data_IF_898368658109
#
_entry.id   IF_898368658109
#
_cell.length_a   1.000
_cell.length_b   1.000
_cell.length_c   1.000
_cell.angle_alpha   90.00
_cell.angle_beta   90.00
_cell.angle_gamma   90.00
#
_symmetry.space_group_name_H-M   'P 1'
#
loop_
_entity.id
_entity.type
_entity.pdbx_description
1 polymer ?
#
# COMPACT_ATOMS: atom_id res chain seq x y z
N UNK A 1 -15.05 -19.16 -11.45
CA UNK A 1 -14.24 -18.44 -9.99
C UNK A 1 -14.41 -16.78 -10.69
N UNK A 2 -15.19 -15.92 -9.92
CA UNK A 2 -15.23 -14.71 -10.40
C UNK A 2 -14.12 -13.60 -10.56
N UNK A 3 -13.32 -13.67 -11.39
CA UNK A 3 -12.06 -12.98 -11.62
C UNK A 3 -12.55 -11.41 -10.73
N UNK A 4 -11.44 -11.11 -9.79
CA UNK A 4 -12.36 -9.66 -9.23
C UNK A 4 -12.21 -8.43 -10.68
N UNK A 5 -13.33 -7.50 -10.31
CA UNK A 5 -13.69 -6.92 -11.72
C UNK A 5 -12.68 -5.94 -11.45
N UNK A 6 -12.47 -5.63 -12.86
CA UNK A 6 -11.28 -4.32 -13.05
C UNK A 6 -11.85 -2.90 -13.18
N UNK A 7 -13.61 -3.15 -13.39
CA UNK A 7 -14.58 -2.05 -12.70
C UNK A 7 -14.31 -1.41 -12.00
N UNK A 8 -14.76 -2.82 -10.64
CA UNK A 8 -14.45 -2.47 -9.21
C UNK A 8 -12.78 -1.69 -8.68
N UNK A 9 -11.41 -2.33 -9.36
CA UNK A 9 -10.61 -1.68 -9.12
C UNK A 9 -10.58 -0.24 -9.88
N UNK A 10 -11.33 0.11 -10.58
CA UNK A 10 -11.30 1.45 -10.98
C UNK A 10 -12.13 2.07 -9.95
N UNK A 11 -13.36 1.74 -9.40
CA UNK A 11 -13.97 2.81 -8.51
C UNK A 11 -13.07 2.90 -6.98
N UNK A 12 -12.87 1.90 -6.86
CA UNK A 12 -11.80 1.91 -5.54
C UNK A 12 -11.10 2.86 -6.25
N UNK A 13 -10.13 3.16 -6.88
CA UNK A 13 -8.96 4.11 -7.64
C UNK A 13 -9.94 5.78 -7.69
N UNK A 14 -10.80 5.84 -7.88
CA UNK A 14 -11.80 6.84 -8.03
C UNK A 14 -12.26 7.79 -6.39
N UNK A 15 -12.24 6.48 -6.08
CA UNK A 15 -12.53 6.83 -4.49
C UNK A 15 -11.46 7.33 -3.57
N UNK A 16 -10.25 6.48 -3.70
CA UNK A 16 -9.00 6.75 -3.54
C UNK A 16 -8.25 7.66 -4.15
N UNK A 17 -8.53 8.78 -4.91
CA UNK A 17 -8.42 9.29 -6.53
C UNK A 17 -8.19 10.78 -5.52
N UNK A 18 -8.64 11.17 -4.32
CA UNK A 18 -8.45 12.17 -3.54
C UNK A 18 -7.26 12.24 -2.54
N UNK A 19 -7.03 11.09 -1.98
CA UNK A 19 -5.35 10.75 -1.40
C UNK A 19 -4.26 11.43 -2.88
N UNK A 20 -4.44 10.87 -4.44
CA UNK A 20 -3.37 10.92 -4.96
C UNK A 20 -3.58 10.23 -5.61
N UNK A 21 -2.47 10.19 -7.24
CA UNK A 21 -2.38 9.35 -8.31
C UNK A 21 -2.36 7.85 -7.78
N UNK A 22 -3.54 7.08 -7.84
CA UNK A 22 -3.56 5.43 -7.55
C UNK A 22 -3.53 4.96 -8.57
N UNK A 23 -3.08 3.58 -8.48
CA UNK A 23 -2.48 2.57 -9.85
C UNK A 23 -3.50 1.37 -9.00
N UNK A 24 -4.28 0.88 -9.47
CA UNK A 24 -4.55 -0.88 -9.45
C UNK A 24 -3.54 -1.74 -10.16
N UNK A 25 -2.84 -2.49 -9.14
CA UNK A 25 -2.28 -3.30 -9.52
C UNK A 25 -2.54 -4.55 -9.27
N UNK A 26 -2.68 -5.55 -10.08
CA UNK A 26 -3.14 -7.09 -9.71
C UNK A 26 -2.17 -7.71 -8.89
N UNK A 27 -2.42 -8.11 -8.04
CA UNK A 27 -1.57 -8.72 -6.55
C UNK A 27 -2.50 -9.80 -5.77
N UNK A 28 -1.58 -11.05 -5.86
CA UNK A 28 -2.23 -11.84 -4.34
C UNK A 28 -3.97 -12.38 -4.76
N UNK A 29 -4.33 -12.75 -6.15
CA UNK A 29 -5.38 -12.74 -6.64
C UNK A 29 -6.31 -12.01 -6.89
N UNK A 30 -6.00 -10.73 -6.29
CA UNK A 30 -6.83 -9.46 -6.63
C UNK A 30 -6.21 -8.68 -7.07
N UNK A 31 -6.35 -7.09 -6.43
CA UNK A 31 -5.51 -5.74 -6.94
C UNK A 31 -5.30 -5.19 -5.44
N UNK A 32 -3.70 -4.94 -5.51
CA UNK A 32 -3.24 -4.20 -4.53
C UNK A 32 -3.25 -2.32 -5.56
N UNK A 33 -3.96 -1.22 -4.56
CA UNK A 33 -4.05 0.02 -5.19
C UNK A 33 -2.84 0.44 -4.35
N UNK A 34 -1.89 1.12 -5.47
CA UNK A 34 -0.64 2.06 -4.78
C UNK A 34 -0.40 3.67 -5.16
N UNK A 35 -0.04 4.34 -4.45
CA UNK A 35 -0.20 5.41 -4.65
C UNK A 35 1.08 6.13 -4.44
N UNK A 36 1.77 6.80 -5.47
CA UNK A 36 3.30 6.85 -5.42
C UNK A 36 4.45 5.88 -5.03
N UNK A 37 4.03 4.82 -5.24
CA UNK A 37 5.03 3.57 -5.03
C UNK A 37 4.64 2.97 -3.48
N UNK A 38 3.68 3.72 -2.66
CA UNK A 38 3.28 2.88 -1.66
C UNK A 38 2.07 2.44 -1.79
N UNK A 39 1.53 1.22 -1.33
CA UNK A 39 0.36 0.15 -1.54
C UNK A 39 -0.23 0.60 -0.04
N UNK A 40 -1.68 1.50 -0.46
CA UNK A 40 -2.04 1.95 0.41
C UNK A 40 -3.56 1.25 0.56
N UNK A 41 -3.78 0.12 0.01
CA UNK A 41 -5.32 -0.38 0.35
C UNK A 41 -4.60 -1.76 -0.82
N UNK A 42 -5.56 -2.99 -0.33
CA UNK A 42 -5.75 -4.71 -1.43
C UNK A 42 -7.05 -4.41 -1.49
N UNK A 43 -7.58 -5.41 -2.71
CA UNK A 43 -8.59 -5.72 -3.07
C UNK A 43 -8.72 -7.34 -2.96
N UNK A 44 -9.19 -7.97 -1.92
CA UNK A 44 -9.41 -9.14 -1.90
C UNK A 44 -10.59 -9.61 -1.91
N UNK A 45 -10.96 -11.01 -2.72
CA UNK A 45 -12.38 -11.90 -2.21
C UNK A 45 -11.73 -13.42 -1.39
N UNK A 46 -12.22 -12.73 -0.40
CA UNK A 46 -12.02 -13.68 1.17
C UNK A 46 -12.97 -14.94 1.31
N UNK A 47 -14.06 -15.00 0.10
CA UNK A 47 -15.28 -15.59 0.21
C UNK A 47 -16.65 -15.01 0.79
N UNK A 48 -16.43 -13.37 1.18
CA UNK A 48 -17.40 -12.34 1.55
C UNK A 48 -17.86 -11.48 0.26
N UNK A 49 -16.94 -12.01 -0.71
CA UNK A 49 -17.10 -10.70 -2.04
C UNK A 49 -15.81 -10.24 -2.29
N UNK A 50 -15.68 -9.09 -3.20
CA UNK A 50 -14.32 -8.11 -3.04
C UNK A 50 -14.86 -7.44 -2.25
N UNK A 51 -13.83 -7.30 -1.45
CA UNK A 51 -13.59 -6.59 0.02
C UNK A 51 -12.17 -5.81 -0.35
N UNK A 52 -12.28 -4.33 -0.18
CA UNK A 52 -11.24 -3.56 0.07
C UNK A 52 -10.75 -3.51 1.22
N UNK A 53 -9.59 -3.53 1.47
CA UNK A 53 -9.07 -3.60 2.84
C UNK A 53 -7.77 -2.95 2.40
N UNK A 54 -7.83 -1.70 3.93
CA UNK A 54 -7.18 -0.57 4.09
C UNK A 54 -5.93 -0.82 4.80
N UNK A 55 -4.75 -0.43 4.54
CA UNK A 55 -3.42 -0.49 5.36
C UNK A 55 -3.65 0.54 6.40
N UNK A 56 -3.60 -0.35 7.96
CA UNK A 56 -3.43 0.49 9.32
C UNK A 56 -2.08 0.76 9.66
N UNK A 57 -1.60 1.83 10.36
CA UNK A 57 -0.51 1.59 11.28
C UNK A 57 -0.91 1.47 12.24
N UNK A 58 -0.61 1.40 13.95
CA UNK A 58 -0.62 1.37 15.03
C UNK A 58 -1.57 2.94 15.53
N UNK A 59 -1.23 3.84 15.17
CA UNK A 59 -1.95 4.84 14.98
C UNK A 59 -3.87 4.81 14.80
N UNK A 60 -3.98 3.97 13.58
CA UNK A 60 -4.66 3.96 12.61
C UNK A 60 -6.32 3.06 13.30
N UNK A 61 -5.49 2.06 13.79
CA UNK A 61 -5.69 0.67 14.03
C UNK A 61 -6.79 0.84 14.84
N UNK A 62 -6.96 1.82 16.11
CA UNK A 62 -8.22 2.06 17.25
C UNK A 62 -8.91 2.73 16.50
N UNK A 63 -9.28 3.04 15.40
CA UNK A 63 -10.65 4.05 14.83
C UNK A 63 -10.85 2.66 13.69
N UNK A 64 -10.02 1.48 13.01
CA UNK A 64 -10.52 0.65 11.94
C UNK A 64 -11.12 -0.52 13.25
N UNK A 65 -10.68 -0.41 14.71
CA UNK A 65 -11.08 -1.58 16.03
C UNK A 65 -12.66 -0.73 16.53
N UNK A 66 -12.88 0.45 16.35
CA UNK A 66 -13.87 1.58 16.76
C UNK A 66 -15.07 0.72 15.93
N UNK A 67 -14.87 1.04 14.78
CA UNK A 67 -15.95 0.65 13.62
C UNK A 67 -16.39 -0.57 13.03
N UNK A 68 -15.25 -2.04 14.59
CA UNK A 68 -15.83 -2.96 14.22
C UNK A 68 -15.34 -3.87 13.03
N UNK A 69 -14.65 -3.36 12.06
CA UNK A 69 -13.60 -3.65 10.77
C UNK A 69 -12.69 -4.76 11.09
N UNK A 70 -12.67 -5.95 10.18
CA UNK A 70 -12.39 -7.23 10.63
C UNK A 70 -10.90 -6.74 9.53
N UNK A 71 -9.86 -7.72 10.26
CA UNK A 71 -8.68 -7.65 10.41
C UNK A 71 -8.07 -8.64 9.13
N UNK A 72 -7.99 -8.37 7.86
CA UNK A 72 -7.23 -9.35 6.90
C UNK A 72 -6.42 -10.46 7.87
N UNK A 73 -7.19 -11.69 7.65
CA UNK A 73 -6.45 -12.75 7.81
C UNK A 73 -6.87 -13.35 6.66
N UNK A 74 -5.64 -14.65 6.13
CA UNK A 74 -5.27 -15.14 5.09
C UNK A 74 -4.68 -16.21 5.50
N UNK A 75 -5.02 -17.66 4.84
CA UNK A 75 -4.62 -18.69 4.98
C UNK A 75 -2.90 -18.74 3.84
N UNK A 76 -2.03 -18.76 4.34
CA UNK A 76 -0.78 -18.83 3.75
C UNK A 76 0.10 -20.31 3.69
N UNK A 77 -0.46 -21.05 2.86
CA UNK A 77 -0.34 -22.14 3.12
C UNK A 77 -0.42 -22.95 3.76
N UNK A 78 -1.83 -23.17 4.45
CA UNK A 78 -2.17 -23.59 5.72
C UNK A 78 -1.52 -22.84 7.14
N UNK A 79 -1.16 -22.11 6.70
CA UNK A 79 -1.05 -21.06 8.27
C UNK A 79 -1.71 -19.54 8.07
N UNK A 80 -2.54 -19.58 9.05
CA UNK A 80 -3.30 -18.29 9.23
C UNK A 80 -2.11 -16.89 9.25
N UNK A 81 -2.25 -16.30 8.58
CA UNK A 81 -1.03 -14.83 8.91
C UNK A 81 -2.16 -13.54 8.80
N UNK A 82 -2.12 -13.35 9.97
CA UNK A 82 -2.93 -11.57 9.84
C UNK A 82 -2.02 -10.54 9.47
N UNK A 83 -2.69 -9.68 9.27
CA UNK A 83 -1.84 -8.44 8.20
C UNK A 83 -2.38 -7.21 8.69
N UNK A 84 -1.83 -5.95 9.40
CA UNK A 84 -2.36 -4.61 9.40
C UNK A 84 -3.39 -4.25 8.57
N UNK A 85 -4.06 -4.72 8.05
CA UNK A 85 -4.55 -4.56 6.57
C UNK A 85 -6.50 -4.51 7.33
N UNK A 86 -7.30 -3.57 7.15
CA UNK A 86 -8.59 -3.94 7.76
C UNK A 86 -9.78 -3.39 6.16
N UNK A 87 -10.99 -4.19 6.99
CA UNK A 87 -11.86 -4.44 5.80
C UNK A 87 -12.19 -2.79 5.46
N UNK A 88 -12.56 -2.10 4.45
CA UNK A 88 -13.65 -0.63 4.54
C UNK A 88 -14.58 -1.22 4.67
N UNK A 89 -15.45 -0.50 5.81
CA UNK A 89 -16.82 -0.56 6.62
C UNK A 89 -17.53 0.30 4.92
N UNK A 90 -18.51 -1.16 4.86
CA UNK A 90 -19.26 -1.16 3.65
C UNK A 90 -20.29 0.45 3.26
N UNK A 91 -20.35 1.37 4.44
CA UNK A 91 -20.68 2.87 4.28
C UNK A 91 -19.57 3.61 3.59
N UNK A 92 -18.27 3.44 3.72
CA UNK A 92 -17.14 4.23 3.39
C UNK A 92 -16.93 3.31 1.43
N UNK A 93 -17.59 2.23 1.46
CA UNK A 93 -17.85 1.73 -0.10
C UNK A 93 -19.08 2.59 -1.04
N UNK A 94 -19.26 2.81 -0.41
CA UNK A 94 -21.15 3.95 -0.74
C UNK A 94 -20.60 5.37 -1.02
N UNK A 95 -20.05 5.96 -0.46
CA UNK A 95 -19.91 7.65 -1.08
C UNK A 95 -17.83 7.49 -1.07
N UNK A 96 -17.44 8.22 -1.68
CA UNK A 96 -16.10 8.77 -1.67
C UNK A 96 -16.07 9.88 -0.77
N UNK A 97 -17.02 10.52 -0.02
CA UNK A 97 -16.73 11.49 1.02
C UNK A 97 -16.29 10.22 2.59
N UNK A 98 -17.08 9.48 2.45
CA UNK A 98 -17.22 8.42 3.42
C UNK A 98 -15.54 7.96 3.72
N UNK A 99 -15.30 7.23 2.22
CA UNK A 99 -13.97 6.86 1.52
C UNK A 99 -12.42 7.80 2.14
N UNK A 100 -12.63 9.19 2.37
CA UNK A 100 -11.84 10.23 2.21
C UNK A 100 -10.97 10.08 3.65
N UNK A 101 -11.47 10.12 4.80
CA UNK A 101 -10.62 10.08 5.62
C UNK A 101 -10.11 8.67 5.88
N UNK A 102 -10.90 7.50 5.79
CA UNK A 102 -10.04 6.37 5.85
C UNK A 102 -8.75 6.23 4.68
N UNK A 103 -9.13 6.66 3.66
CA UNK A 103 -7.82 6.85 2.64
C UNK A 103 -6.71 7.84 3.09
N UNK A 104 -7.13 8.83 3.49
CA UNK A 104 -5.93 9.32 4.19
C UNK A 104 -5.12 8.73 5.43
N UNK A 105 -5.68 8.28 6.21
CA UNK A 105 -5.33 7.42 7.04
C UNK A 105 -4.93 6.02 6.23
N UNK A 106 -5.27 5.73 5.32
CA UNK A 106 -4.17 4.56 4.72
C UNK A 106 -2.76 4.85 4.25
N UNK A 107 -2.99 6.34 3.85
CA UNK A 107 -1.99 7.17 3.54
C UNK A 107 -0.56 7.59 4.34
N UNK A 108 -1.72 7.72 5.22
CA UNK A 108 -0.48 8.11 6.16
C UNK A 108 0.14 7.23 6.83
N UNK A 109 -0.56 5.76 7.29
CA UNK A 109 0.65 4.59 7.32
C UNK A 109 1.15 4.24 6.98
N UNK A 110 0.64 4.81 5.04
CA UNK A 110 1.98 3.34 4.68
C UNK A 110 3.46 4.85 4.54
N UNK A 111 3.12 5.96 4.41
CA UNK A 111 4.08 7.08 4.27
C UNK A 111 4.71 6.76 5.62
N UNK A 112 4.43 6.47 6.76
CA UNK A 112 5.22 6.25 8.18
C UNK A 112 5.57 4.44 8.55
N UNK A 113 5.06 3.73 7.62
CA UNK A 113 5.65 2.12 7.03
C UNK A 113 7.11 2.21 6.50
N UNK A 114 6.94 3.41 4.87
CA UNK A 114 7.87 3.72 4.74
C UNK A 114 9.06 4.46 5.28
N UNK A 115 8.87 5.52 5.91
CA UNK A 115 9.61 6.51 7.34
C UNK A 115 10.50 5.67 7.96
N UNK A 116 9.70 4.33 8.85
CA UNK A 116 9.84 3.43 9.20
C UNK A 116 10.95 2.18 9.14
N UNK A 117 10.64 2.07 7.59
CA UNK A 117 11.09 0.62 6.92
C UNK A 117 12.70 1.91 6.47
N UNK A 118 13.43 1.82 7.12
CA UNK A 118 14.77 2.28 7.01
C UNK A 118 14.81 2.63 5.56
N UNK A 119 15.57 4.08 5.17
CA UNK A 119 15.30 4.63 3.86
C UNK A 119 16.19 3.54 2.81
N UNK A 120 15.56 2.43 1.82
CA UNK A 120 16.44 2.07 0.41
C UNK A 120 15.87 3.37 -0.35
N UNK A 121 16.83 4.06 -0.04
CA UNK A 121 17.10 4.91 -1.16
C UNK A 121 16.63 4.91 -2.34
N UNK A 122 15.13 5.43 -2.77
CA UNK A 122 14.54 5.21 -4.18
C UNK A 122 15.09 6.59 -4.21
N UNK A 123 16.25 6.59 -5.41
CA UNK A 123 16.55 7.17 -6.60
C UNK A 123 15.54 8.08 -7.79
N UNK A 124 15.48 8.95 -6.87
CA UNK A 124 14.78 10.29 -7.56
C UNK A 124 15.66 9.80 -8.43
N UNK A 125 14.88 9.67 -9.46
CA UNK A 125 14.95 10.24 -11.29
C UNK A 125 15.11 11.98 -11.09
N UNK A 126 16.50 12.40 -11.17
CA UNK A 126 16.43 13.98 -11.53
C UNK A 126 18.25 14.31 -11.62
N UNK A 127 17.98 14.33 -13.13
CA UNK A 127 19.11 14.63 -13.89
C UNK A 127 20.64 14.18 -14.01
N UNK A 128 20.91 14.19 -14.64
CA UNK A 128 22.40 13.53 -14.90
C UNK A 128 22.87 15.14 -14.75
N UNK A 129 24.22 15.62 -14.01
CA UNK A 129 24.76 16.18 -14.23
C UNK A 129 26.62 15.52 -14.07
N UNK A 130 27.53 15.79 -14.91
CA UNK A 130 28.69 15.15 -15.38
C UNK A 130 29.28 15.50 -13.97
N UNK A 131 30.66 14.58 -14.19
CA UNK A 131 32.32 14.60 -14.49
C UNK A 131 32.90 14.57 -12.77
N UNK A 132 33.28 13.38 -12.26
CA UNK A 132 35.07 13.20 -12.08
C UNK A 132 35.02 12.42 -10.98
N UNK A 133 36.20 11.64 -11.72
CA UNK A 133 36.91 10.73 -10.68
C UNK A 133 38.23 10.88 -11.12
N UNK A 134 38.82 11.34 -10.70
CA UNK A 134 40.35 11.63 -10.11
C UNK A 134 40.81 9.93 -10.07
N UNK A 135 41.77 9.36 -10.70
CA UNK A 135 42.54 8.26 -10.31
C UNK A 135 43.26 8.55 -8.99
N UNK A 136 42.95 8.04 -7.94
CA UNK A 136 43.96 7.70 -6.93
C UNK A 136 45.19 6.58 -6.54
N UNK A 137 46.39 7.32 -6.83
CA UNK A 137 47.31 6.33 -6.12
C UNK A 137 47.19 5.43 -5.42
N UNK A 138 47.69 4.23 -5.85
CA UNK A 138 47.91 2.74 -4.84
C UNK A 138 49.95 2.91 -4.48
N UNK A 139 49.64 2.60 -3.39
CA UNK A 139 51.13 3.04 -2.49
C UNK A 139 51.25 1.14 -2.24
N UNK A 140 52.74 0.40 -2.80
CA UNK A 140 53.61 -0.32 -1.92
C UNK A 140 53.91 -1.67 -1.59
N UNK A 141 54.36 -2.28 -1.95
CA UNK A 141 55.40 -2.84 -1.57
C UNK A 141 55.25 -4.79 -1.17
N UNK A 142 55.73 -5.48 -2.30
CA UNK A 142 57.22 -6.51 -1.54
C UNK A 142 56.88 -7.84 -1.92
N UNK A 143 58.13 -8.11 -2.34
CA UNK A 143 59.08 -9.46 -2.43
C UNK A 143 60.28 -9.01 -2.64
#
# INVERSE_FOLDING_TARGET
>A
MPTPDHDFARYCCELLGSAGPCVPKRMFGGFGISTDGLTIAIIADLGSGQTLWLKASEATRGLFEAEGCARFTYPVKGVPKSMNYYAAPAEALESPGLMLPWARLALEAAVEARANAKPKRVVAKKASPAKKVVASKTSGRKK
#
